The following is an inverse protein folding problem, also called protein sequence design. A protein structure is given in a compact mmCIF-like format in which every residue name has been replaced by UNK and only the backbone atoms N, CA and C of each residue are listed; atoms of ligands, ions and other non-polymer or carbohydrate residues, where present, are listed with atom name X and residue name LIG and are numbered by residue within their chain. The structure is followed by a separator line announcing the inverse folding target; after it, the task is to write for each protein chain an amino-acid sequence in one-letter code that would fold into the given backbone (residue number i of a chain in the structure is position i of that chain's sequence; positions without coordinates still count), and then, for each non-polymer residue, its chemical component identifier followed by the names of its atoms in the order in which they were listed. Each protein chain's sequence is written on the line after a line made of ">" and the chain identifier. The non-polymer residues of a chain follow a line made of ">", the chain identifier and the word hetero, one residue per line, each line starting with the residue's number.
data_IF_666781819020
#
_entry.id   IF_666781819020
#
_cell.length_a   1.000
_cell.length_b   1.000
_cell.length_c   1.000
_cell.angle_alpha   90.00
_cell.angle_beta   90.00
_cell.angle_gamma   90.00
#
_symmetry.space_group_name_H-M   'P 1'
#
loop_
_entity.id
_entity.type
_entity.pdbx_description
1 polymer ?
#
# COMPACT_ATOMS: atom_id res chain seq x y z
N UNK A 1 -26.77 -81.53 42.02
CA UNK A 1 -27.37 -81.57 40.77
C UNK A 1 -27.70 -80.05 40.38
N UNK A 2 -27.06 -79.28 39.49
CA UNK A 2 -27.67 -78.78 38.17
C UNK A 2 -28.34 -77.27 38.71
N UNK A 3 -27.84 -76.40 38.60
CA UNK A 3 -27.88 -75.28 37.14
C UNK A 3 -27.15 -73.95 37.61
N UNK A 4 -26.29 -73.41 36.82
CA UNK A 4 -25.95 -71.98 37.09
C UNK A 4 -26.18 -71.43 36.11
N UNK A 5 -26.99 -70.14 35.93
CA UNK A 5 -27.74 -69.32 35.38
C UNK A 5 -26.48 -67.92 34.87
N UNK A 6 -25.87 -68.21 33.78
CA UNK A 6 -25.13 -66.40 33.30
C UNK A 6 -26.06 -65.85 32.41
N UNK A 7 -25.87 -64.72 33.11
CA UNK A 7 -26.40 -63.31 32.43
C UNK A 7 -25.48 -62.69 31.50
N UNK A 8 -26.23 -63.03 30.27
CA UNK A 8 -25.53 -62.67 29.04
C UNK A 8 -25.52 -61.08 29.30
N UNK A 9 -24.30 -60.39 28.82
CA UNK A 9 -24.38 -58.95 28.55
C UNK A 9 -24.12 -58.84 26.71
N UNK A 10 -25.29 -58.31 26.48
CA UNK A 10 -25.64 -57.70 25.24
C UNK A 10 -24.72 -56.22 25.01
N UNK A 11 -23.48 -56.52 24.56
CA UNK A 11 -22.71 -55.76 23.65
C UNK A 11 -23.22 -55.07 22.47
N UNK A 12 -24.05 -54.02 21.99
CA UNK A 12 -24.12 -53.43 20.96
C UNK A 12 -23.49 -52.64 20.32
N UNK A 13 -22.23 -53.27 19.53
CA UNK A 13 -21.37 -52.45 18.24
C UNK A 13 -22.56 -51.92 17.29
N UNK A 14 -22.18 -50.61 17.99
CA UNK A 14 -22.61 -49.30 17.29
C UNK A 14 -21.19 -49.13 16.12
N UNK A 15 -21.25 -49.78 14.49
CA UNK A 15 -20.09 -49.22 13.89
C UNK A 15 -20.23 -47.93 13.22
N UNK A 16 -19.34 -47.42 13.45
CA UNK A 16 -18.70 -45.96 13.59
C UNK A 16 -18.82 -46.08 11.81
N UNK A 17 -19.06 -45.92 10.61
CA UNK A 17 -18.97 -45.31 9.45
C UNK A 17 -17.77 -44.04 9.65
N UNK A 18 -16.54 -44.38 9.28
CA UNK A 18 -15.30 -43.23 9.37
C UNK A 18 -15.33 -42.11 8.63
N UNK A 19 -15.70 -41.04 9.21
CA UNK A 19 -15.70 -39.38 9.35
C UNK A 19 -14.72 -39.15 7.70
N UNK A 20 -15.45 -38.62 6.84
CA UNK A 20 -14.24 -38.27 5.35
C UNK A 20 -13.29 -38.13 5.91
N UNK A 21 -11.91 -38.18 6.10
CA UNK A 21 -10.60 -37.20 6.02
C UNK A 21 -10.85 -36.15 5.28
N UNK A 22 -10.70 -34.96 5.89
CA UNK A 22 -10.78 -33.65 5.00
C UNK A 22 -9.63 -33.65 4.42
N UNK A 23 -10.10 -33.10 3.23
CA UNK A 23 -9.35 -33.22 1.99
C UNK A 23 -8.09 -32.33 2.50
N UNK A 24 -6.85 -32.32 2.30
CA UNK A 24 -5.34 -31.90 2.51
C UNK A 24 -5.76 -30.75 1.29
N UNK A 25 -5.42 -29.87 1.14
CA UNK A 25 -5.46 -29.25 0.10
C UNK A 25 -3.98 -28.96 0.03
N UNK A 26 -2.83 -29.29 -0.93
CA UNK A 26 -1.45 -29.69 -0.98
C UNK A 26 -1.12 -27.68 -0.73
N UNK A 27 -0.24 -27.27 -0.21
CA UNK A 27 0.39 -25.87 0.45
C UNK A 27 0.57 -25.24 -1.55
N UNK A 28 1.05 -25.89 -1.99
CA UNK A 28 1.57 -25.40 -3.86
C UNK A 28 -0.09 -24.95 -4.35
N UNK A 29 -1.54 -25.10 -4.22
CA UNK A 29 -2.81 -24.50 -4.39
C UNK A 29 -2.89 -23.31 -3.88
N UNK A 30 -2.86 -23.23 -2.64
CA UNK A 30 -2.75 -21.88 -1.59
C UNK A 30 -1.89 -20.81 -2.05
N UNK A 31 -0.76 -21.29 -2.42
CA UNK A 31 0.57 -20.09 -3.14
C UNK A 31 -0.51 -19.47 -4.02
N UNK A 32 -0.73 -20.00 -5.38
CA UNK A 32 -1.22 -19.69 -6.45
C UNK A 32 -2.47 -19.03 -6.29
N UNK A 33 -3.25 -19.25 -5.58
CA UNK A 33 -4.58 -18.77 -5.57
C UNK A 33 -4.36 -16.67 -4.57
N UNK A 34 -3.66 -17.13 -4.01
CA UNK A 34 -2.59 -15.51 -3.30
C UNK A 34 -2.41 -15.06 -4.45
N UNK A 35 -1.41 -15.20 -5.10
CA UNK A 35 -0.86 -14.96 -6.21
C UNK A 35 -1.27 -14.59 -7.45
N UNK A 36 -2.67 -15.00 -7.87
CA UNK A 36 -3.36 -14.69 -8.89
C UNK A 36 -4.26 -13.27 -8.33
N UNK A 37 -4.92 -13.43 -7.10
CA UNK A 37 -5.17 -12.57 -6.80
C UNK A 37 -4.10 -11.01 -6.66
N UNK A 38 -3.16 -11.29 -5.98
CA UNK A 38 -2.32 -10.48 -5.96
C UNK A 38 -2.00 -9.58 -7.64
N UNK A 39 -1.67 -10.45 -8.29
CA UNK A 39 -1.67 -10.23 -10.16
C UNK A 39 -2.95 -9.62 -10.22
N UNK A 40 -4.72 -9.78 -10.07
CA UNK A 40 -5.64 -9.33 -10.43
C UNK A 40 -5.78 -7.60 -9.58
N UNK A 41 -5.33 -7.55 -8.19
CA UNK A 41 -5.30 -6.58 -7.68
C UNK A 41 -4.31 -5.36 -8.30
N UNK A 42 -3.02 -5.82 -8.62
CA UNK A 42 -2.33 -5.31 -8.97
C UNK A 42 -2.64 -4.41 -10.32
N UNK A 43 -3.73 -5.17 -11.07
CA UNK A 43 -3.98 -5.02 -12.23
C UNK A 43 -5.14 -3.48 -11.99
N UNK A 44 -5.79 -3.81 -11.31
CA UNK A 44 -7.02 -3.41 -10.49
C UNK A 44 -6.31 -1.58 -10.72
N UNK A 45 -7.59 -0.40 -10.80
CA UNK A 45 -6.98 0.72 -10.67
C UNK A 45 -6.76 1.10 -9.11
N UNK A 46 -6.22 2.02 -8.34
CA UNK A 46 -5.61 2.75 -7.18
C UNK A 46 -6.54 2.92 -5.91
N UNK A 47 -8.32 2.87 -6.83
CA UNK A 47 -9.22 2.32 -5.64
C UNK A 47 -10.21 1.35 -6.32
N UNK A 48 -10.37 0.40 -5.33
CA UNK A 48 -11.62 -0.80 -5.94
C UNK A 48 -13.05 0.10 -5.94
N UNK A 49 -13.51 -0.12 -6.76
CA UNK A 49 -14.91 -0.25 -7.47
C UNK A 49 -15.52 -1.29 -6.28
N UNK A 50 -17.01 -1.03 -5.77
CA UNK A 50 -18.01 -1.42 -5.41
C UNK A 50 -18.05 -3.66 -5.95
N UNK A 51 -17.60 -3.14 -7.32
CA UNK A 51 -18.36 -3.87 -8.16
C UNK A 51 -16.52 -5.40 -8.47
N UNK A 52 -15.44 -4.86 -7.76
CA UNK A 52 -14.48 -5.02 -8.03
C UNK A 52 -14.20 -6.32 -6.65
N UNK A 53 -14.79 -6.08 -5.70
CA UNK A 53 -14.74 -6.68 -4.38
C UNK A 53 -15.41 -8.17 -4.51
N UNK A 54 -16.45 -8.38 -5.75
CA UNK A 54 -17.36 -9.93 -5.82
C UNK A 54 -16.11 -10.27 -7.15
N UNK A 55 -15.44 -9.60 -7.73
CA UNK A 55 -15.02 -10.40 -9.33
C UNK A 55 -13.66 -10.24 -8.44
N UNK A 56 -12.97 -10.37 -7.39
CA UNK A 56 -11.67 -10.75 -6.87
C UNK A 56 -11.66 -11.46 -6.22
N UNK A 57 -12.85 -11.83 -5.38
CA UNK A 57 -13.17 -12.41 -4.26
C UNK A 57 -12.81 -12.15 -3.06
N UNK A 58 -13.20 -10.83 -3.00
CA UNK A 58 -12.41 -10.25 -1.61
C UNK A 58 -14.35 -9.64 -1.05
N UNK A 59 -14.14 -10.11 0.21
CA UNK A 59 -15.64 -9.98 1.01
C UNK A 59 -14.99 -8.63 2.36
N UNK A 60 -15.55 -7.62 2.28
CA UNK A 60 -15.53 -6.62 2.69
C UNK A 60 -16.83 -6.17 3.89
N UNK A 61 -16.28 -6.29 5.47
CA UNK A 61 -16.96 -5.84 6.52
C UNK A 61 -16.78 -4.66 6.73
N UNK A 62 -17.62 -4.04 7.10
CA UNK A 62 -17.38 -2.45 7.54
C UNK A 62 -17.96 -2.43 9.33
N UNK A 63 -17.08 -2.12 9.93
CA UNK A 63 -17.04 -1.98 11.52
C UNK A 63 -17.11 -1.01 11.85
N UNK A 64 -18.33 -0.96 13.35
CA UNK A 64 -17.75 0.41 14.51
C UNK A 64 -17.00 -0.45 15.65
N UNK A 65 -15.80 -0.15 15.55
CA UNK A 65 -14.96 0.05 16.79
C UNK A 65 -15.40 0.49 18.05
N UNK A 66 -15.39 -0.15 19.15
CA UNK A 66 -16.05 0.56 20.64
C UNK A 66 -14.51 1.78 20.66
N UNK A 67 -15.06 2.56 21.08
CA UNK A 67 -14.67 4.03 21.60
C UNK A 67 -13.48 3.33 22.64
N UNK A 68 -14.29 2.70 23.66
CA UNK A 68 -13.03 1.72 24.86
C UNK A 68 -12.36 1.06 24.07
N UNK A 69 -12.32 0.39 23.29
CA UNK A 69 -11.75 -0.54 22.44
C UNK A 69 -11.84 -1.87 23.08
N UNK A 70 -12.71 -2.33 23.38
CA UNK A 70 -13.91 -3.56 23.57
C UNK A 70 -13.61 -4.67 22.28
N UNK A 71 -13.34 -5.72 22.65
CA UNK A 71 -13.17 -6.65 22.00
C UNK A 71 -14.30 -6.54 20.58
N UNK A 72 -13.83 -7.07 19.26
CA UNK A 72 -14.50 -6.96 18.21
C UNK A 72 -14.77 -8.33 17.36
N UNK A 73 -16.15 -9.00 17.30
CA UNK A 73 -16.11 -10.36 16.69
C UNK A 73 -15.54 -10.04 15.36
N UNK A 74 -15.46 -9.83 14.66
CA UNK A 74 -14.81 -8.91 12.41
C UNK A 74 -14.05 -9.60 13.16
N UNK A 75 -12.99 -8.68 14.13
CA UNK A 75 -11.44 -8.77 14.20
C UNK A 75 -11.10 -10.26 15.16
N UNK A 76 -11.65 -11.05 14.80
CA UNK A 76 -11.18 -12.77 15.46
C UNK A 76 -10.28 -12.82 15.56
N UNK A 77 -9.36 -12.78 15.33
CA UNK A 77 -7.79 -12.70 15.41
C UNK A 77 -7.13 -11.47 16.89
N UNK A 78 -7.40 -10.57 16.58
CA UNK A 78 -6.80 -9.62 17.66
C UNK A 78 -7.95 -9.32 18.73
N UNK A 79 -7.04 -9.38 20.12
CA UNK A 79 -7.75 -8.77 21.09
C UNK A 79 -7.63 -7.40 21.41
N UNK A 80 -8.12 -6.46 21.53
CA UNK A 80 -7.77 -5.04 21.66
C UNK A 80 -7.02 -5.61 23.61
N UNK A 81 -6.02 -4.12 23.40
CA UNK A 81 -5.65 -4.18 24.98
C UNK A 81 -6.20 -3.93 25.87
N UNK A 82 -6.76 -4.24 27.03
CA UNK A 82 -7.71 -3.40 28.23
C UNK A 82 -7.08 -3.52 29.69
N UNK A 83 -5.52 -2.90 29.27
CA UNK A 83 -5.21 -2.42 30.84
C UNK A 83 -5.58 -0.81 30.24
N UNK A 84 -5.87 -0.30 31.81
CA UNK A 84 -6.22 1.30 31.73
C UNK A 84 -5.22 2.15 31.94
N UNK A 85 -3.71 1.21 31.80
CA UNK A 85 -2.37 1.74 32.41
C UNK A 85 -2.00 2.58 30.98
N UNK A 86 -2.54 2.96 29.72
CA UNK A 86 -2.40 3.39 28.78
C UNK A 86 -1.51 5.20 29.27
N UNK A 87 -0.44 5.20 28.33
CA UNK A 87 0.08 7.02 29.41
C UNK A 87 -0.72 8.26 28.88
N UNK A 88 -0.90 9.24 28.86
CA UNK A 88 -1.84 9.95 28.61
C UNK A 88 -1.04 10.92 27.58
N UNK A 89 -2.27 10.96 26.59
CA UNK A 89 -1.87 11.85 24.80
C UNK A 89 -1.52 13.25 24.88
N UNK A 90 -0.56 13.62 26.03
CA UNK A 90 0.11 15.32 26.18
C UNK A 90 1.76 15.62 25.76
N UNK A 91 1.80 16.68 25.93
CA UNK A 91 3.38 17.04 25.35
C UNK A 91 4.32 16.33 26.67
N UNK A 92 4.51 16.43 27.58
CA UNK A 92 5.49 15.39 28.44
C UNK A 92 5.23 13.90 27.95
N UNK A 93 4.25 13.36 27.41
CA UNK A 93 4.78 12.19 27.16
C UNK A 93 5.25 12.03 25.73
N UNK A 94 4.89 12.85 24.82
CA UNK A 94 4.49 13.08 23.41
C UNK A 94 5.88 13.97 23.00
N UNK A 95 6.34 14.24 23.91
CA UNK A 95 7.66 15.14 23.60
C UNK A 95 7.71 16.37 22.51
N UNK A 96 6.14 16.27 21.85
CA UNK A 96 5.73 17.28 21.16
C UNK A 96 4.79 17.83 20.70
N UNK A 97 4.24 19.14 20.59
CA UNK A 97 2.66 19.11 20.21
C UNK A 97 1.62 18.78 18.71
N UNK A 98 0.81 18.55 19.19
CA UNK A 98 -0.14 17.71 17.62
C UNK A 98 -0.36 18.77 16.91
N UNK A 99 0.06 18.40 15.47
CA UNK A 99 0.10 19.73 14.50
C UNK A 99 -1.13 18.78 13.81
N UNK A 100 -1.62 20.88 14.23
CA UNK A 100 -3.88 20.25 13.07
C UNK A 100 -3.91 20.83 11.98
N UNK A 101 -4.44 20.81 10.89
CA UNK A 101 -4.62 21.12 9.76
C UNK A 101 -5.07 22.12 9.86
N UNK A 102 -4.46 23.53 9.13
CA UNK A 102 -4.81 24.62 8.93
C UNK A 102 -3.43 25.53 9.90
N UNK A 103 -2.85 25.01 10.88
CA UNK A 103 -1.82 25.75 11.59
C UNK A 103 -0.69 25.80 10.77
N UNK A 104 -0.27 25.29 9.76
CA UNK A 104 1.08 26.07 8.41
C UNK A 104 0.32 26.37 7.53
N UNK A 105 -1.08 26.88 7.35
CA UNK A 105 -1.27 26.62 6.03
C UNK A 105 -1.09 28.53 5.48
N UNK A 106 -1.13 29.39 6.82
CA UNK A 106 -0.95 30.48 6.63
C UNK A 106 0.77 30.95 6.43
N UNK A 107 1.97 29.94 6.01
CA UNK A 107 3.24 29.97 5.86
C UNK A 107 3.25 30.11 4.31
N UNK A 108 2.62 30.16 3.24
CA UNK A 108 2.75 30.91 2.32
C UNK A 108 3.51 30.68 1.32
N UNK A 109 4.13 29.38 1.39
CA UNK A 109 5.07 29.22 0.11
C UNK A 109 5.41 27.66 -0.02
N UNK A 110 5.20 26.89 1.15
CA UNK A 110 5.16 25.30 1.01
C UNK A 110 4.35 24.44 1.67
N UNK A 111 2.77 24.52 1.70
CA UNK A 111 1.97 23.71 2.61
C UNK A 111 2.12 21.86 2.71
N UNK A 112 2.29 21.42 2.76
CA UNK A 112 2.65 20.04 3.17
C UNK A 112 1.44 19.57 2.48
N UNK A 113 2.32 18.47 1.31
CA UNK A 113 1.52 17.70 0.57
C UNK A 113 0.88 16.77 1.25
N UNK A 114 0.34 15.52 0.71
CA UNK A 114 -1.03 14.75 1.33
C UNK A 114 0.03 13.82 2.12
N UNK A 115 0.75 13.28 1.49
CA UNK A 115 1.47 12.54 2.33
C UNK A 115 2.33 12.91 3.41
N UNK A 116 2.94 13.55 3.08
CA UNK A 116 3.65 14.24 4.38
C UNK A 116 2.43 14.96 5.20
N UNK A 117 1.22 15.11 5.41
CA UNK A 117 0.42 15.39 6.61
C UNK A 117 0.04 14.23 6.97
N UNK A 118 0.10 12.95 5.88
CA UNK A 118 -0.37 11.43 6.25
C UNK A 118 1.06 11.12 7.24
N UNK A 119 1.72 11.70 7.03
CA UNK A 119 3.71 11.25 7.70
C UNK A 119 3.62 12.02 8.80
N UNK A 120 3.10 13.23 8.76
CA UNK A 120 3.18 13.88 10.13
C UNK A 120 2.43 12.73 11.30
N UNK A 121 1.16 12.23 10.88
CA UNK A 121 0.02 11.94 11.49
C UNK A 121 0.21 10.08 11.93
N UNK A 122 0.90 9.70 10.87
CA UNK A 122 1.84 8.29 11.31
C UNK A 122 3.12 8.44 12.53
N UNK A 123 3.64 9.51 12.20
CA UNK A 123 4.87 9.46 13.16
C UNK A 123 4.59 10.12 14.30
N UNK A 124 3.01 10.79 14.79
CA UNK A 124 2.56 11.07 15.93
C UNK A 124 2.18 9.84 16.87
N UNK A 125 1.48 8.96 15.99
CA UNK A 125 0.94 7.78 16.73
C UNK A 125 1.79 6.78 16.88
N UNK A 126 3.28 6.64 15.95
CA UNK A 126 3.95 6.13 16.01
C UNK A 126 4.59 6.38 17.81
N UNK A 127 4.73 7.72 17.89
CA UNK A 127 5.76 8.21 19.60
C UNK A 127 4.99 8.06 20.31
N UNK A 128 3.59 7.97 20.61
CA UNK A 128 2.76 7.76 21.64
C UNK A 128 2.35 6.18 21.82
N UNK A 129 2.52 5.20 20.26
CA UNK A 129 2.69 4.06 20.45
C UNK A 129 4.02 3.83 21.07
N UNK A 130 4.88 3.93 20.88
CA UNK A 130 5.88 3.26 21.55
C UNK A 130 6.84 3.90 22.88
N UNK A 131 6.09 5.19 23.36
CA UNK A 131 6.30 5.70 25.12
C UNK A 131 5.68 4.81 25.77
N UNK A 132 4.46 3.95 25.25
CA UNK A 132 3.84 2.83 26.35
C UNK A 132 5.03 1.09 25.64
N UNK A 133 5.59 0.95 24.60
CA UNK A 133 6.46 -0.32 24.26
C UNK A 133 7.10 -0.23 25.06
N UNK A 134 8.71 1.05 24.88
CA UNK A 134 9.96 1.22 25.43
C UNK A 134 9.33 1.09 26.81
N UNK A 135 8.44 0.69 27.38
CA UNK A 135 8.44 0.62 29.62
C UNK A 135 8.01 -1.01 29.42
N UNK A 136 7.12 -1.81 28.27
CA UNK A 136 6.75 -2.94 28.53
C UNK A 136 8.37 -3.97 28.06
N UNK A 137 8.68 -4.18 26.85
CA UNK A 137 9.47 -5.38 25.97
C UNK A 137 10.19 -4.69 25.12
N UNK A 138 11.45 -5.57 25.14
CA UNK A 138 12.64 -5.47 24.05
C UNK A 138 12.08 -5.60 22.54
N UNK A 139 13.03 -4.91 22.24
CA UNK A 139 12.89 -4.49 20.88
C UNK A 139 12.65 -5.45 19.87
N UNK A 140 11.10 -4.72 19.12
CA UNK A 140 11.01 -5.06 17.72
C UNK A 140 11.54 -4.35 16.67
N UNK A 141 12.87 -5.11 15.94
CA UNK A 141 13.18 -4.71 14.21
C UNK A 141 12.35 -4.26 13.59
N UNK A 142 12.23 -3.52 12.69
CA UNK A 142 11.46 -3.10 12.20
C UNK A 142 11.92 -3.99 10.72
N UNK A 143 11.00 -4.62 9.98
CA UNK A 143 11.25 -5.77 9.25
C UNK A 143 11.33 -5.41 7.59
N UNK A 144 10.73 -4.48 7.26
CA UNK A 144 10.53 -4.06 5.99
C UNK A 144 9.86 -2.59 5.42
N UNK A 145 10.56 -1.98 4.66
CA UNK A 145 10.17 -0.97 3.89
C UNK A 145 10.12 -0.43 2.57
N UNK A 146 8.66 -0.18 2.12
CA UNK A 146 8.52 -0.07 0.59
C UNK A 146 8.08 0.98 0.28
N UNK A 147 8.80 1.75 -0.95
CA UNK A 147 8.35 3.10 -1.29
C UNK A 147 8.09 3.03 -2.29
N UNK A 148 6.60 3.60 -2.71
CA UNK A 148 5.73 3.54 -3.76
C UNK A 148 5.60 5.59 -3.92
N UNK A 149 5.33 6.22 -4.91
CA UNK A 149 4.90 7.10 -4.88
C UNK A 149 4.11 7.71 -4.30
N UNK A 150 2.73 6.74 -4.35
CA UNK A 150 1.51 6.97 -3.66
C UNK A 150 1.50 6.14 -2.33
N UNK A 151 2.13 5.76 -1.80
CA UNK A 151 1.99 4.95 -0.62
C UNK A 151 3.50 4.30 -0.30
N UNK A 152 3.90 3.74 1.55
CA UNK A 152 4.93 3.54 1.90
C UNK A 152 4.52 2.61 3.33
N UNK A 153 4.86 1.26 3.11
CA UNK A 153 4.66 0.75 4.36
C UNK A 153 5.75 1.05 5.40
N UNK A 154 5.71 1.63 6.73
CA UNK A 154 6.30 2.26 7.44
C UNK A 154 6.88 1.30 8.62
N UNK A 155 5.75 0.28 9.36
CA UNK A 155 6.55 -0.36 9.97
C UNK A 155 5.62 -1.77 9.44
N UNK A 156 6.08 -3.20 10.12
CA UNK A 156 5.59 -4.57 10.06
C UNK A 156 6.34 -4.81 11.45
N UNK A 157 5.59 -5.31 12.03
CA UNK A 157 5.60 -6.16 13.51
C UNK A 157 5.40 -7.51 13.99
N UNK A 158 6.05 -8.22 13.81
CA UNK A 158 5.28 -9.34 13.95
C UNK A 158 5.39 -9.92 15.59
N UNK A 159 5.11 -11.21 15.88
CA UNK A 159 5.35 -11.76 17.37
C UNK A 159 6.82 -11.65 17.67
N UNK A 160 7.16 -11.08 19.16
CA UNK A 160 8.64 -11.39 19.14
C UNK A 160 8.98 -12.59 19.55
N UNK A 161 8.06 -13.65 19.82
CA UNK A 161 8.90 -15.15 19.96
C UNK A 161 8.16 -15.54 18.66
N UNK A 162 7.39 -15.56 17.95
CA UNK A 162 7.94 -15.88 16.67
C UNK A 162 6.60 -17.20 16.38
N UNK A 163 5.90 -16.99 17.38
CA UNK A 163 5.17 -18.67 18.02
C UNK A 163 3.56 -18.23 16.96
N UNK A 164 2.91 -17.07 16.69
CA UNK A 164 2.20 -17.10 15.47
C UNK A 164 2.19 -16.49 14.41
N UNK A 165 1.31 -16.77 13.32
CA UNK A 165 1.36 -16.58 12.20
C UNK A 165 1.01 -14.82 11.75
N UNK A 166 0.72 -13.97 12.79
CA UNK A 166 -0.20 -12.81 13.19
C UNK A 166 0.80 -11.51 12.79
N UNK A 167 -0.05 -10.60 11.84
CA UNK A 167 1.69 -9.62 11.74
C UNK A 167 0.51 -8.30 11.79
N UNK A 168 1.40 -7.49 11.94
CA UNK A 168 0.84 -5.86 12.46
C UNK A 168 1.68 -5.12 11.41
N UNK A 169 0.62 -4.14 10.52
CA UNK A 169 1.82 -3.33 9.65
C UNK A 169 0.85 -1.82 9.34
N UNK A 170 2.31 -0.77 9.17
CA UNK A 170 1.71 0.56 9.15
C UNK A 170 2.15 1.23 8.09
N UNK A 171 1.14 1.88 7.52
CA UNK A 171 0.94 2.68 5.92
C UNK A 171 0.94 3.71 5.97
N UNK A 172 1.06 4.68 4.81
CA UNK A 172 0.85 5.99 4.68
C UNK A 172 0.54 5.38 3.55
N UNK A 173 -0.62 6.92 2.74
CA UNK A 173 -1.25 6.80 1.80
C UNK A 173 -1.66 8.27 1.06
N UNK A 174 -1.32 8.14 0.10
CA UNK A 174 -1.42 9.90 -0.87
C UNK A 174 -2.95 10.54 -1.33
N UNK A 175 -3.37 9.59 -0.47
CA UNK A 175 -5.07 9.75 -1.07
C UNK A 175 -6.14 9.84 0.01
N UNK A 176 -7.03 10.77 -0.41
CA UNK A 176 -8.28 11.19 0.42
C UNK A 176 -9.37 9.72 0.47
N UNK A 177 -9.91 9.70 1.33
CA UNK A 177 -10.84 8.18 1.68
C UNK A 177 -12.50 8.66 1.29
N UNK A 178 -12.49 7.86 0.50
CA UNK A 178 -13.91 7.37 0.22
C UNK A 178 -14.52 6.50 0.82
N UNK A 179 -14.60 6.13 1.97
CA UNK A 179 -15.20 4.71 1.91
C UNK A 179 -14.45 3.49 1.78
N UNK A 180 -13.77 3.55 0.49
CA UNK A 180 -13.47 2.27 -0.34
C UNK A 180 -11.47 1.38 0.14
N UNK A 181 -11.44 0.44 0.32
CA UNK A 181 -10.26 0.06 0.21
C UNK A 181 -9.09 0.70 -0.80
N UNK A 182 -8.12 1.08 -0.63
CA UNK A 182 -7.22 1.24 -1.87
C UNK A 182 -6.53 0.05 -2.67
N UNK A 183 -6.32 0.48 -3.73
CA UNK A 183 -5.47 -0.77 -3.87
C UNK A 183 -4.13 -1.37 -3.45
N UNK A 184 -3.48 -0.18 -2.54
CA UNK A 184 -2.07 -0.56 -1.78
C UNK A 184 -2.50 -1.21 -0.60
N UNK A 185 -3.70 -1.42 0.29
CA UNK A 185 -3.84 -1.76 1.56
C UNK A 185 -4.49 -3.21 0.94
N UNK A 186 -4.90 -3.49 0.39
CA UNK A 186 -5.43 -4.85 -0.38
C UNK A 186 -4.03 -5.36 -0.66
N UNK A 187 -3.02 -4.97 -1.75
CA UNK A 187 -1.62 -5.19 -1.96
C UNK A 187 -0.65 -6.04 -0.54
N UNK A 188 -0.70 -5.03 0.27
CA UNK A 188 0.09 -5.31 1.29
C UNK A 188 -0.50 -6.37 2.42
N UNK A 189 -1.87 -6.24 2.70
CA UNK A 189 -2.20 -7.36 3.08
C UNK A 189 -2.04 -8.67 2.24
N UNK A 190 -2.79 -8.81 1.04
CA UNK A 190 -2.00 -10.36 0.56
C UNK A 190 -0.91 -10.44 0.37
N UNK A 191 0.25 -9.74 0.35
CA UNK A 191 1.99 -9.94 0.00
C UNK A 191 2.37 -10.00 1.78
N UNK A 192 1.54 -10.16 2.38
CA UNK A 192 2.51 -10.05 4.09
C UNK A 192 1.71 -11.45 4.10
N UNK A 193 0.30 -11.97 3.85
CA UNK A 193 -0.30 -13.02 4.31
C UNK A 193 0.18 -14.41 3.32
N UNK A 194 0.82 -13.70 2.05
CA UNK A 194 1.73 -14.62 1.58
C UNK A 194 2.64 -15.37 1.89
N UNK A 195 3.63 -13.86 2.31
CA UNK A 195 4.98 -13.88 2.67
C UNK A 195 5.05 -14.93 4.04
N UNK A 196 3.90 -14.94 4.43
CA UNK A 196 4.07 -15.61 6.26
C UNK A 196 3.38 -16.75 6.12
N UNK A 197 2.47 -16.96 5.01
CA UNK A 197 2.03 -18.86 4.83
C UNK A 197 3.30 -19.61 4.26
N UNK A 198 4.11 -18.65 3.01
CA UNK A 198 4.95 -19.42 1.59
C UNK A 198 6.00 -19.64 3.00
N UNK A 199 6.46 -19.00 4.09
CA UNK A 199 7.17 -19.79 5.37
C UNK A 199 7.05 -20.36 6.17
N UNK A 200 8.08 -21.46 6.01
CA UNK A 200 8.04 -22.98 6.62
C UNK A 200 7.86 -23.24 7.47
N UNK A 201 8.81 -22.01 8.11
CA UNK A 201 8.66 -21.75 9.83
C UNK A 201 6.70 -21.65 10.14
N UNK A 202 5.65 -20.96 9.14
CA UNK A 202 4.46 -21.35 9.56
C UNK A 202 3.82 -22.48 9.06
N UNK A 203 4.11 -23.63 8.36
CA UNK A 203 3.84 -24.62 7.92
C UNK A 203 2.28 -25.65 8.55
N UNK A 204 2.53 -25.28 9.93
CA UNK A 204 1.35 -25.57 10.79
C UNK A 204 -0.29 -24.91 10.88
N UNK A 205 0.45 -23.34 10.44
CA UNK A 205 -0.73 -22.42 10.24
C UNK A 205 -1.37 -22.34 9.12
N UNK A 206 -2.94 -22.50 9.27
CA UNK A 206 -3.93 -22.27 7.80
C UNK A 206 -4.12 -20.90 7.65
N UNK A 207 -3.85 -19.88 8.63
CA UNK A 207 -4.65 -18.67 8.78
C UNK A 207 -3.24 -17.55 8.82
N UNK A 208 -3.12 -16.59 8.61
CA UNK A 208 -2.09 -16.03 8.69
C UNK A 208 -2.56 -14.26 8.68
N UNK A 209 -3.15 -14.23 9.64
CA UNK A 209 -4.13 -12.63 10.13
C UNK A 209 -3.14 -11.23 9.39
N UNK A 210 -3.61 -10.93 9.54
CA UNK A 210 -2.80 -9.08 9.45
C UNK A 210 -3.90 -7.90 9.93
N UNK A 211 -3.15 -7.26 11.12
CA UNK A 211 -3.58 -5.98 11.66
C UNK A 211 -2.86 -5.00 11.01
N UNK A 212 -3.51 -4.63 9.90
CA UNK A 212 -3.06 -2.86 8.81
C UNK A 212 -3.65 -1.58 9.87
N UNK A 213 -2.43 -0.86 10.13
CA UNK A 213 -3.09 0.95 10.04
C UNK A 213 -3.16 1.33 9.08
N UNK A 214 -4.03 2.10 8.04
CA UNK A 214 -3.79 2.80 6.94
C UNK A 214 -4.08 4.31 7.44
N UNK A 215 -3.12 5.03 7.64
CA UNK A 215 -3.22 6.35 7.47
C UNK A 215 -3.28 6.80 6.20
N UNK A 216 -3.98 7.90 5.98
CA UNK A 216 -3.85 8.42 4.19
C UNK A 216 -4.80 9.95 4.77
N UNK A 217 -4.52 10.95 3.29
CA UNK A 217 -5.27 11.85 3.49
C UNK A 217 -4.85 13.16 4.23
N UNK A 218 -5.78 14.08 4.11
CA UNK A 218 -5.64 14.69 5.57
C UNK A 218 -5.67 14.42 6.89
N UNK A 219 -5.03 13.70 6.97
CA UNK A 219 -4.88 13.32 8.29
C UNK A 219 -5.61 12.27 8.64
N UNK A 220 -6.53 11.61 8.25
CA UNK A 220 -7.06 10.73 8.72
C UNK A 220 -6.54 8.81 8.49
N UNK A 221 -7.07 7.99 9.27
CA UNK A 221 -6.61 7.23 9.53
C UNK A 221 -7.97 6.08 9.79
N UNK A 222 -7.49 4.17 9.88
CA UNK A 222 -8.33 3.54 9.94
C UNK A 222 -7.58 2.08 10.13
N UNK A 223 -8.66 0.98 10.98
CA UNK A 223 -7.50 -0.13 11.34
C UNK A 223 -8.73 -1.11 10.19
N UNK A 224 -7.88 -2.24 9.88
CA UNK A 224 -8.57 -3.21 8.90
C UNK A 224 -8.01 -4.71 9.68
N UNK A 225 -8.68 -5.52 9.52
CA UNK A 225 -8.21 -6.40 9.76
C UNK A 225 -8.85 -7.71 8.56
N UNK A 226 -7.29 -8.06 8.61
CA UNK A 226 -7.50 -9.05 7.26
C UNK A 226 -7.29 -10.26 7.36
N UNK A 227 -7.97 -11.66 7.01
CA UNK A 227 -7.11 -13.24 6.77
C UNK A 227 -7.53 -13.75 4.92
N UNK A 228 -7.02 -14.54 4.84
CA UNK A 228 -7.37 -15.25 3.66
C UNK A 228 -8.07 -16.59 3.72
N UNK A 229 -9.09 -16.68 4.43
CA UNK A 229 -9.77 -17.77 4.00
C UNK A 229 -9.87 -18.96 2.77
N UNK A 230 -9.05 -20.33 3.20
CA UNK A 230 -8.83 -21.09 2.29
C UNK A 230 -9.97 -22.15 1.57
N UNK A 231 -11.41 -21.40 2.22
CA UNK A 231 -12.35 -22.77 2.35
C UNK A 231 -13.35 -22.05 1.06
N UNK A 232 -13.52 -21.02 1.37
CA UNK A 232 -14.18 -20.04 0.51
C UNK A 232 -13.73 -19.69 -0.45
N UNK A 233 -11.98 -19.60 -0.09
CA UNK A 233 -11.70 -19.11 -1.05
C UNK A 233 -11.57 -17.52 -1.81
N UNK A 234 -11.70 -16.52 -0.30
CA UNK A 234 -11.91 -15.70 -0.12
C UNK A 234 -11.07 -14.60 0.68
N UNK A 235 -10.77 -13.17 0.42
CA UNK A 235 -9.85 -12.59 1.04
C UNK A 235 -10.88 -11.64 2.07
N UNK A 236 -11.04 -12.05 3.39
CA UNK A 236 -11.60 -11.44 4.33
C UNK A 236 -10.96 -10.08 4.74
N UNK A 237 -11.76 -9.27 4.60
CA UNK A 237 -11.26 -7.57 5.25
C UNK A 237 -12.29 -6.72 6.21
N UNK A 238 -12.11 -6.89 7.22
CA UNK A 238 -13.02 -6.13 8.08
C UNK A 238 -12.36 -4.83 8.27
N UNK A 239 -13.54 -3.58 7.67
CA UNK A 239 -12.97 -2.36 8.02
C UNK A 239 -13.17 -1.48 8.90
N UNK A 240 -12.67 -0.98 9.65
CA UNK A 240 -13.11 0.22 10.59
C UNK A 240 -13.67 1.40 10.65
N UNK A 241 -14.10 2.22 11.07
CA UNK A 241 -15.13 3.42 10.74
C UNK A 241 -13.79 4.28 10.28
N UNK A 242 -13.55 5.51 10.00
CA UNK A 242 -12.77 6.43 9.97
C UNK A 242 -12.25 7.26 10.85
N UNK A 243 -11.03 7.56 10.99
CA UNK A 243 -10.88 8.39 12.14
C UNK A 243 -10.34 9.73 11.87
N UNK A 244 -10.88 11.00 11.76
CA UNK A 244 -10.72 12.38 11.88
C UNK A 244 -9.66 12.28 12.48
N UNK A 245 -8.10 12.98 12.04
CA UNK A 245 -7.09 13.46 13.11
C UNK A 245 -7.22 14.62 12.28
N UNK A 246 -7.39 15.28 11.59
CA UNK A 246 -7.62 16.96 11.35
C UNK A 246 -7.54 18.02 12.68
N UNK A 247 -7.80 17.54 13.28
CA UNK A 247 -8.13 18.06 14.82
C UNK A 247 -7.62 17.08 15.57
N UNK A 248 -6.65 17.39 16.89
CA UNK A 248 -6.25 15.97 18.15
C UNK A 248 -7.34 15.83 18.34
N UNK A 249 -7.58 14.29 18.37
CA UNK A 249 -8.66 13.05 18.43
C UNK A 249 -7.66 12.01 19.43
N UNK A 250 -7.71 12.01 21.01
CA UNK A 250 -7.50 11.44 21.66
C UNK A 250 -8.11 9.96 22.09
N UNK A 251 -9.80 10.21 21.88
CA UNK A 251 -10.14 8.81 21.79
C UNK A 251 -9.73 7.93 20.95
N UNK A 252 -9.67 8.27 19.47
CA UNK A 252 -9.14 7.74 18.56
C UNK A 252 -7.27 6.90 18.74
N UNK A 253 -6.67 7.83 19.28
CA UNK A 253 -4.89 7.63 19.34
C UNK A 253 -5.13 6.42 20.48
N UNK A 254 -6.20 6.65 21.56
CA UNK A 254 -5.76 5.40 22.68
C UNK A 254 -6.75 4.47 21.69
N UNK A 255 -7.52 4.61 21.18
CA UNK A 255 -8.20 3.15 20.16
C UNK A 255 -7.40 2.76 19.55
N UNK A 256 -6.58 3.43 18.92
CA UNK A 256 -5.16 2.84 17.97
C UNK A 256 -4.64 1.60 18.17
N UNK A 257 -3.74 2.86 19.85
CA UNK A 257 -3.13 2.21 20.98
C UNK A 257 -3.60 0.86 21.48
N UNK A 258 -4.46 0.78 21.94
CA UNK A 258 -5.43 -0.36 22.37
C UNK A 258 -5.28 -1.35 21.39
N UNK A 259 -5.26 -1.17 19.71
CA UNK A 259 -5.40 -2.54 18.70
C UNK A 259 -4.03 -2.22 18.78
N UNK A 260 -3.18 -1.58 18.51
CA UNK A 260 -2.03 -2.11 18.31
C UNK A 260 -0.50 -2.67 19.50
N UNK A 261 -1.58 -2.71 20.89
CA UNK A 261 -1.08 -3.56 21.52
C UNK A 261 -2.10 -4.66 22.11
N UNK A 262 -2.44 -5.26 20.62
CA UNK A 262 -3.74 -6.22 20.96
C UNK A 262 -2.74 -7.87 21.24
N UNK A 263 -3.40 -8.47 21.94
CA UNK A 263 -3.11 -9.77 22.56
C UNK A 263 -3.41 -10.80 20.56
N UNK A 264 -2.74 -11.68 20.48
CA UNK A 264 -2.94 -12.55 19.76
C UNK A 264 -3.91 -13.63 19.52
N UNK A 265 -5.17 -13.82 19.58
CA UNK A 265 -5.79 -14.56 19.74
C UNK A 265 -6.77 -14.91 18.26
N UNK A 266 -7.59 -16.16 18.55
CA UNK A 266 -8.27 -16.88 17.44
C UNK A 266 -7.22 -18.21 17.06
N UNK A 267 -8.13 -19.20 16.42
CA UNK A 267 -7.20 -20.02 16.08
C UNK A 267 -6.61 -20.20 14.71
N UNK A 268 -5.43 -20.32 14.48
CA UNK A 268 -4.37 -19.93 13.36
C UNK A 268 -4.28 -21.36 12.85
N UNK A 269 -4.02 -22.44 13.33
CA UNK A 269 -4.36 -23.85 13.06
C UNK A 269 -5.21 -24.71 12.37
N UNK A 270 -6.40 -24.48 12.77
CA UNK A 270 -7.34 -24.66 12.09
C UNK A 270 -8.48 -23.96 11.38
N UNK A 271 -8.98 -24.62 10.61
CA UNK A 271 -9.70 -23.24 9.79
C UNK A 271 -11.04 -22.84 10.62
N UNK A 272 -10.86 -21.83 10.30
CA UNK A 272 -12.40 -20.92 10.94
C UNK A 272 -13.30 -21.29 10.82
N UNK A 273 -13.78 -22.42 12.26
CA UNK A 273 -15.53 -22.58 11.90
C UNK A 273 -15.74 -21.87 12.77
N UNK A 274 -17.25 -21.41 12.69
CA UNK A 274 -17.70 -20.30 13.57
C UNK A 274 -17.78 -20.92 15.27
N UNK A 275 -17.34 -19.88 15.69
CA UNK A 275 -17.76 -19.61 17.41
C UNK A 275 -17.23 -20.92 18.42
N UNK A 276 -15.77 -20.51 19.11
CA UNK A 276 -15.75 -21.29 20.46
C UNK A 276 -14.64 -20.39 20.80
N UNK A 277 -14.89 -20.03 22.09
CA UNK A 277 -13.71 -19.24 23.41
C UNK A 277 -12.44 -19.40 23.59
N UNK A 278 -11.38 -18.72 23.50
CA UNK A 278 -9.97 -19.74 23.62
C UNK A 278 -9.90 -20.30 25.06
N UNK A 279 -9.55 -21.17 25.25
CA UNK A 279 -8.92 -21.86 26.25
C UNK A 279 -7.20 -21.89 25.89
N UNK A 280 -6.48 -21.16 26.76
CA UNK A 280 -5.29 -20.99 26.38
C UNK A 280 -4.74 -22.38 27.50
N UNK A 281 -3.55 -22.87 26.88
CA UNK A 281 -2.85 -24.12 27.22
C UNK A 281 -1.38 -23.57 26.56
N UNK A 282 0.01 -23.25 27.64
CA UNK A 282 1.07 -22.25 26.91
C UNK A 282 1.66 -24.01 26.49
N UNK A 283 2.99 -23.66 25.82
CA UNK A 283 3.71 -25.06 25.09
C UNK A 283 5.32 -24.59 25.07
N UNK A 284 6.00 -25.55 26.19
CA UNK A 284 7.10 -25.21 26.68
C UNK A 284 8.48 -25.27 25.50
N UNK A 285 9.49 -24.68 25.67
CA UNK A 285 10.30 -24.55 25.00
C UNK A 285 11.82 -24.18 25.48
N UNK A 286 12.55 -25.47 25.04
CA UNK A 286 13.91 -26.08 25.62
C UNK A 286 14.81 -26.05 24.69
N UNK A 287 14.28 -26.73 23.78
CA UNK A 287 15.14 -27.13 22.73
C UNK A 287 15.67 -27.44 21.11
N UNK A 288 14.91 -26.04 20.69
CA UNK A 288 14.99 -25.48 19.24
C UNK A 288 16.28 -24.07 19.82
N UNK A 289 16.36 -23.51 20.28
CA UNK A 289 17.27 -22.07 20.10
C UNK A 289 18.61 -22.13 19.27
N UNK A 290 19.53 -23.55 19.32
CA UNK A 290 20.39 -23.83 18.64
C UNK A 290 20.27 -23.45 16.69
N UNK A 291 18.92 -24.53 16.26
CA UNK A 291 18.91 -24.58 14.86
C UNK A 291 18.37 -22.70 14.58
N UNK A 292 17.80 -22.40 15.49
CA UNK A 292 17.04 -20.93 15.46
C UNK A 292 17.97 -19.71 14.70
N UNK A 293 19.28 -19.85 15.59
CA UNK A 293 20.00 -18.80 15.28
C UNK A 293 20.83 -19.38 13.89
N UNK A 294 21.19 -20.08 13.02
CA UNK A 294 21.73 -20.70 11.82
C UNK A 294 20.40 -20.09 11.07
N UNK A 295 19.23 -20.55 11.28
CA UNK A 295 18.27 -19.80 9.90
C UNK A 295 17.70 -18.64 10.34
N UNK A 296 18.21 -18.13 11.39
CA UNK A 296 17.73 -16.41 11.26
C UNK A 296 18.09 -15.82 10.14
N UNK A 297 20.24 -16.35 10.04
CA UNK A 297 20.93 -15.41 9.59
C UNK A 297 20.76 -15.62 7.87
N UNK A 298 20.12 -16.84 7.22
CA UNK A 298 19.64 -17.48 6.11
C UNK A 298 18.58 -16.32 5.46
N UNK A 299 17.67 -16.53 6.18
CA UNK A 299 16.28 -15.77 6.05
C UNK A 299 16.44 -14.51 5.92
N UNK A 300 17.51 -13.23 6.80
CA UNK A 300 17.61 -12.00 6.57
C UNK A 300 18.36 -11.94 5.67
N UNK A 301 19.16 -12.86 5.00
CA UNK A 301 19.91 -13.12 3.47
C UNK A 301 18.80 -12.88 2.17
N UNK A 302 17.89 -13.84 2.20
CA UNK A 302 16.87 -14.06 1.58
C UNK A 302 15.89 -12.99 1.21
N UNK A 303 15.33 -12.40 2.09
CA UNK A 303 14.38 -10.70 2.17
C UNK A 303 16.10 -10.10 1.63
N UNK A 304 16.57 -9.52 2.17
CA UNK A 304 17.78 -8.53 1.75
C UNK A 304 17.90 -8.64 -0.19
N UNK A 305 18.36 -10.09 -0.42
CA UNK A 305 18.46 -10.40 -2.16
C UNK A 305 17.00 -10.36 -2.59
N UNK A 306 16.13 -10.31 -1.73
CA UNK A 306 14.66 -10.46 -2.84
C UNK A 306 14.63 -8.48 -2.66
N UNK A 307 14.85 -8.07 -1.79
CA UNK A 307 14.17 -6.54 -1.63
C UNK A 307 15.69 -5.84 -2.61
N UNK A 308 16.79 -6.39 -2.40
CA UNK A 308 17.42 -5.88 -3.80
C UNK A 308 17.29 -6.05 -5.04
N UNK A 309 16.87 -7.39 -5.18
CA UNK A 309 16.09 -7.79 -6.89
C UNK A 309 15.13 -6.68 -7.13
N UNK A 310 14.41 -6.56 -6.04
CA UNK A 310 13.08 -5.25 -6.56
C UNK A 310 13.46 -3.78 -6.73
N UNK A 311 14.50 -3.61 -5.93
CA UNK A 311 15.32 -2.10 -5.68
C UNK A 311 15.65 -1.72 -7.53
N UNK A 312 16.56 -3.21 -8.06
CA UNK A 312 17.03 -3.20 -9.10
C UNK A 312 15.76 -3.10 -10.62
N UNK A 313 15.07 -3.50 -10.37
CA UNK A 313 13.83 -3.94 -11.23
C UNK A 313 13.03 -2.27 -11.42
N UNK A 314 13.02 -1.78 -10.21
CA UNK A 314 12.55 -0.47 -10.12
C UNK A 314 13.36 0.30 -10.78
N UNK A 315 14.76 0.10 -10.22
CA UNK A 315 15.59 1.38 -10.92
C UNK A 315 15.76 1.58 -12.55
N UNK A 316 15.51 -0.46 -12.72
CA UNK A 316 15.10 -0.17 -14.46
C UNK A 316 14.03 0.48 -15.11
N UNK A 317 12.97 0.45 -14.42
CA UNK A 317 12.27 1.05 -14.72
C UNK A 317 12.10 2.54 -15.12
N UNK A 318 12.76 2.89 -13.59
CA UNK A 318 13.54 4.28 -14.05
C UNK A 318 13.89 5.07 -15.02
N UNK A 319 14.70 3.98 -14.75
CA UNK A 319 15.86 4.68 -16.23
C UNK A 319 15.14 4.11 -18.07
N UNK A 320 14.08 3.43 -17.71
CA UNK A 320 13.29 3.65 -18.76
C UNK A 320 12.60 4.55 -19.38
N UNK A 321 11.97 4.98 -18.10
CA UNK A 321 11.03 6.18 -18.52
C UNK A 321 11.71 7.49 -18.52
N UNK A 322 12.88 7.77 -18.21
CA UNK A 322 14.38 8.99 -18.26
C UNK A 322 15.08 8.54 -19.69
N UNK A 323 14.88 7.58 -20.09
CA UNK A 323 15.82 7.63 -21.29
C UNK A 323 14.31 7.77 -22.34
N UNK A 324 12.62 7.45 -22.24
CA UNK A 324 12.18 7.69 -23.09
C UNK A 324 11.38 9.64 -22.98
N UNK A 325 11.78 10.18 -21.59
CA UNK A 325 11.68 11.67 -21.44
C UNK A 325 12.55 12.38 -22.30
N UNK A 326 13.88 11.75 -22.54
CA UNK A 326 15.13 12.51 -23.17
C UNK A 326 14.36 12.23 -24.63
N UNK A 327 13.98 11.22 -25.47
CA UNK A 327 13.64 11.07 -26.80
C UNK A 327 12.98 11.88 -27.12
N UNK A 328 11.97 12.03 -25.93
CA UNK A 328 10.76 12.88 -26.48
C UNK A 328 11.34 14.69 -26.43
N UNK A 329 11.99 14.90 -25.32
CA UNK A 329 13.10 15.95 -25.65
C UNK A 329 13.61 15.96 -26.52
N UNK A 330 14.22 15.47 -26.62
CA UNK A 330 15.52 15.60 -28.87
C UNK A 330 14.28 15.50 -29.58
N UNK A 331 13.20 14.93 -29.76
CA UNK A 331 12.02 15.30 -30.81
C UNK A 331 11.49 16.75 -31.23
N UNK A 332 11.36 17.12 -29.50
CA UNK A 332 10.76 18.59 -29.43
C UNK A 332 11.87 19.48 -29.89
N UNK A 333 13.09 19.45 -29.74
CA UNK A 333 14.09 20.35 -29.70
C UNK A 333 14.62 20.16 -31.43
N UNK A 334 14.10 18.97 -32.02
CA UNK A 334 14.37 19.35 -33.53
C UNK A 334 13.27 19.71 -34.36
N UNK A 335 11.80 19.30 -34.10
CA UNK A 335 10.49 20.47 -34.11
C UNK A 335 11.00 21.77 -33.80
N UNK A 336 11.53 22.30 -33.01
CA UNK A 336 11.47 24.13 -32.97
C UNK A 336 12.66 24.03 -33.62
N UNK A 337 13.99 23.30 -33.90
CA UNK A 337 15.00 23.74 -34.68
C UNK A 337 14.63 23.82 -36.56
N UNK A 338 13.88 23.03 -36.50
CA UNK A 338 12.95 22.78 -38.15
C UNK A 338 12.34 24.07 -38.19
N UNK A 339 11.80 24.49 -37.14
CA UNK A 339 10.51 25.17 -37.41
C UNK A 339 11.24 26.79 -37.80
N UNK A 340 12.16 27.66 -36.89
CA UNK A 340 13.44 28.20 -36.72
C UNK A 340 13.95 28.23 -38.37
N UNK A 341 14.90 27.46 -38.93
CA UNK A 341 15.08 27.15 -40.00
C UNK A 341 13.80 27.15 -41.28
N UNK A 342 12.35 27.19 -41.15
CA UNK A 342 11.46 27.24 -41.66
C UNK A 342 11.43 29.52 -41.96
N UNK A 343 11.42 29.43 -40.28
CA UNK A 343 11.21 31.40 -40.30
C UNK A 343 11.92 31.63 -41.08
N UNK A 344 13.63 31.30 -41.00
CA UNK A 344 14.61 32.11 -41.54
C UNK A 344 14.29 31.97 -43.02
N UNK A 345 14.20 31.09 -43.55
CA UNK A 345 13.59 30.84 -44.70
C UNK A 345 12.95 31.95 -45.75
N UNK A 346 11.56 31.96 -44.85
CA UNK A 346 10.68 32.85 -45.24
C UNK A 346 11.27 34.00 -45.11
N UNK A 347 11.99 34.62 -43.89
CA UNK A 347 12.43 35.68 -44.07
C UNK A 347 13.47 35.89 -45.44
N UNK A 348 14.64 35.26 -45.82
CA UNK A 348 15.25 35.51 -46.93
C UNK A 348 13.85 35.28 -47.81
N UNK A 349 13.18 34.62 -48.50
CA UNK A 349 12.52 34.58 -49.51
C UNK A 349 11.27 36.13 -49.31
N UNK A 350 11.32 36.94 -48.46
CA UNK A 350 10.41 37.90 -48.49
C UNK A 350 11.27 38.88 -48.67
N UNK A 351 13.06 39.06 -48.29
CA UNK A 351 14.01 39.55 -48.52
C UNK A 351 14.28 40.25 -50.12
N UNK A 352 14.18 38.92 -50.68
CA UNK A 352 14.35 38.52 -52.36
C UNK A 352 13.27 39.29 -53.07
N UNK A 353 11.77 39.04 -52.50
CA UNK A 353 10.84 39.54 -52.90
C UNK A 353 10.86 40.83 -52.81
N UNK A 354 11.20 41.33 -52.11
CA UNK A 354 11.61 43.18 -51.24
C UNK A 354 12.61 43.59 -52.71
N UNK A 355 13.43 43.50 -52.49
CA UNK A 355 14.59 43.65 -54.15
C UNK A 355 14.10 43.53 -55.25
N UNK A 356 13.56 42.65 -55.63
CA UNK A 356 12.54 42.35 -56.92
C UNK A 356 11.58 43.51 -57.46
N UNK A 357 11.02 43.73 -56.24
CA UNK A 357 9.80 44.84 -56.57
C UNK A 357 10.48 46.64 -56.36
N UNK A 358 11.54 46.86 -55.77
CA UNK A 358 12.26 48.20 -55.69
C UNK A 358 13.27 48.03 -56.91
N UNK A 359 13.98 46.98 -57.44
CA UNK A 359 14.43 46.63 -58.74
C UNK A 359 13.80 46.85 -60.38
N UNK A 360 12.18 46.60 -60.09
CA UNK A 360 10.79 46.83 -61.02
C UNK A 360 10.79 47.84 -60.98
N UNK A 361 10.44 48.86 -60.13
CA UNK A 361 9.99 49.99 -59.89
C UNK A 361 11.43 51.27 -60.45
N UNK A 362 12.51 51.18 -59.92
CA UNK A 362 13.65 51.50 -60.02
C UNK A 362 13.97 51.52 -62.01
N UNK A 363 13.71 50.44 -62.96
CA UNK A 363 13.29 50.40 -64.09
C UNK A 363 12.39 51.01 -64.68
N UNK A 364 11.14 50.95 -64.23
CA UNK A 364 10.17 51.33 -64.76
C UNK A 364 10.68 52.92 -64.71
N UNK A 365 11.26 53.59 -63.49
CA UNK A 365 11.41 55.11 -63.27
C UNK A 365 12.11 55.68 -64.43
N UNK A 366 13.81 54.91 -64.77
CA UNK A 366 14.49 54.49 -65.37
C UNK A 366 13.92 55.13 -67.15
N UNK A 367 12.37 54.01 -67.73
CA UNK A 367 12.11 53.96 -68.97
C UNK A 367 10.92 55.37 -69.12
N UNK A 368 10.48 55.69 -68.00
CA UNK A 368 9.93 56.65 -67.76
C UNK A 368 10.80 58.09 -68.13
N UNK A 369 11.45 58.08 -67.83
CA UNK A 369 12.81 59.69 -67.51
C UNK A 369 13.68 59.68 -68.97
N UNK A 370 13.21 57.96 -69.55
CA UNK A 370 13.94 57.29 -71.14
C UNK A 370 13.11 58.35 -72.35
N UNK A 371 11.59 58.27 -71.96
CA UNK A 371 10.24 58.29 -72.49
C UNK A 371 10.15 59.56 -72.28
N UNK A 372 10.66 60.10 -71.69
CA UNK A 372 10.26 61.46 -71.67
C UNK A 372 11.25 62.65 -72.13
N UNK A 373 12.64 62.03 -72.24
CA UNK A 373 13.98 62.44 -72.81
C UNK A 373 13.45 62.19 -74.13
N UNK A 374 13.24 61.22 -74.23
CA UNK A 374 12.24 60.92 -76.39
C UNK A 374 11.15 61.81 -77.20
N UNK A 375 10.44 62.29 -75.82
CA UNK A 375 9.46 63.71 -76.41
C UNK A 375 10.19 64.50 -76.17
N UNK A 376 11.11 65.50 -75.49
CA UNK A 376 11.39 66.78 -75.43
C UNK A 376 12.37 66.71 -77.22
N UNK A 377 13.24 65.92 -77.26
CA UNK A 377 13.47 66.00 -79.17
C UNK A 377 12.97 65.92 -79.99
N UNK A 378 11.60 65.97 -79.96
CA UNK A 378 10.71 66.15 -80.87
C UNK A 378 9.62 67.65 -80.89
N UNK A 379 10.22 68.18 -80.21
CA UNK A 379 9.53 69.77 -80.23
C UNK A 379 10.74 70.78 -80.87
N UNK A 380 11.46 70.57 -81.60
CA UNK A 380 11.73 71.75 -82.45
C UNK A 380 11.52 71.69 -83.97
N UNK A 381 10.50 72.64 -83.94
CA UNK A 381 9.36 73.47 -85.11
C UNK A 381 10.85 74.23 -86.05
N UNK A 382 11.31 74.13 -87.30
CA UNK A 382 12.18 74.43 -87.90
C UNK A 382 11.38 76.07 -88.10
#
# INVERSE_FOLDING_TARGET
>A
MSRAEDSEESSSSYSRTPSPKPIVVPNNRRHMALRRLEGDVRSSGPRLRKNDYNRLNIRVTPVTLDENGAPCPEFCFFSPYQGDDLPPVNKETMGRDFREYGEDDDHGKFGLDTIERTRVMQVYFMIYWNSYIFNLRDKGEAVWSAKDPQYAVRNITDDPDQQSPHLMCQMIHDMNADGRLFRSELLIIIILIRSRIEFGEFDQYKVAPVLLYSFFGLQHARILHAYYDNDSHELIVARSQTFNFQLQNIPALQLFARWSLSHRVGNTKHEVYGMFPPTGIPIRTERIESARKRQRSEVDILFERRASAERHAAAARNASTERRAAAERHVEAERRASAERHSAALMLARAELTEAIIGRESRESVKAAESAKAAETDTNPE
#
